data_IF_143855182949
#
_entry.id   IF_143855182949
#
_cell.length_a   1.000
_cell.length_b   1.000
_cell.length_c   1.000
_cell.angle_alpha   90.00
_cell.angle_beta   90.00
_cell.angle_gamma   90.00
#
_symmetry.space_group_name_H-M   'P 1'
#
loop_
_entity.id
_entity.type
_entity.pdbx_description
1 polymer ?
#
# COMPACT_ATOMS: atom_id res chain seq x y z
N UNK A 1 30.57 -6.11 -29.82
CA UNK A 1 29.07 -6.61 -29.96
C UNK A 1 28.13 -7.14 -29.33
N UNK A 2 28.45 -7.20 -28.03
CA UNK A 2 27.70 -8.78 -27.46
C UNK A 2 25.87 -8.79 -27.50
N UNK A 3 26.01 -9.89 -28.02
CA UNK A 3 24.47 -10.24 -28.22
C UNK A 3 23.28 -9.92 -27.25
N UNK A 4 23.50 -9.61 -25.69
CA UNK A 4 22.76 -9.02 -25.27
C UNK A 4 22.76 -7.93 -24.74
N UNK A 5 23.29 -6.46 -25.41
CA UNK A 5 23.23 -5.28 -25.04
C UNK A 5 22.44 -4.78 -26.66
N UNK A 6 21.08 -4.70 -26.48
CA UNK A 6 20.03 -4.36 -26.94
C UNK A 6 20.19 -2.62 -27.80
N UNK A 7 20.48 -2.05 -26.83
CA UNK A 7 20.24 -0.31 -27.13
C UNK A 7 21.66 0.38 -27.20
N UNK A 8 22.75 -0.68 -26.86
CA UNK A 8 24.01 -0.04 -27.42
C UNK A 8 24.89 0.71 -26.06
N UNK A 9 24.18 1.43 -25.10
CA UNK A 9 24.90 2.01 -24.09
C UNK A 9 25.88 1.20 -23.19
N UNK A 10 26.64 -0.04 -22.99
CA UNK A 10 27.63 -0.58 -22.64
C UNK A 10 27.81 -0.44 -21.27
N UNK A 11 26.14 -0.43 -21.02
CA UNK A 11 25.89 -1.50 -19.43
C UNK A 11 25.36 -3.06 -19.86
N UNK A 12 25.87 -4.02 -18.83
CA UNK A 12 25.95 -5.54 -19.00
C UNK A 12 24.20 -5.61 -18.99
N UNK A 13 23.64 -5.07 -18.65
CA UNK A 13 22.24 -5.35 -18.33
C UNK A 13 21.25 -4.48 -18.74
N UNK A 14 20.07 -4.88 -19.64
CA UNK A 14 18.77 -3.70 -19.96
C UNK A 14 18.63 -3.61 -18.32
N UNK A 15 18.42 -1.98 -18.33
CA UNK A 15 18.09 -1.09 -16.87
C UNK A 15 16.56 -0.80 -17.69
N UNK A 16 15.54 -1.84 -17.66
CA UNK A 16 14.27 -1.39 -18.36
C UNK A 16 13.21 -0.45 -17.38
N UNK A 17 13.76 -0.38 -16.25
CA UNK A 17 12.36 0.49 -15.05
C UNK A 17 12.92 2.22 -14.99
N UNK A 18 14.50 1.91 -15.54
CA UNK A 18 14.99 3.64 -15.72
C UNK A 18 15.89 3.90 -14.27
N UNK A 19 16.19 3.16 -13.31
CA UNK A 19 16.46 3.22 -11.91
C UNK A 19 17.94 3.06 -12.24
N UNK A 20 18.80 2.73 -12.92
CA UNK A 20 19.65 2.61 -12.80
C UNK A 20 20.60 1.29 -12.46
N UNK A 21 19.62 0.25 -11.93
CA UNK A 21 20.28 -1.09 -11.37
C UNK A 21 19.99 -2.09 -12.27
N UNK A 22 20.89 -3.24 -12.90
CA UNK A 22 20.59 -4.45 -13.48
C UNK A 22 19.62 -5.40 -13.06
N UNK A 23 18.58 -5.42 -14.21
CA UNK A 23 17.45 -6.30 -13.62
C UNK A 23 17.88 -7.69 -13.83
N UNK A 24 18.67 -8.18 -14.09
CA UNK A 24 19.15 -9.64 -13.40
C UNK A 24 19.31 -9.93 -11.99
N UNK A 25 18.99 -8.64 -10.77
CA UNK A 25 19.46 -9.32 -9.30
C UNK A 25 17.33 -8.70 -8.61
N UNK A 26 16.75 -8.57 -9.75
CA UNK A 26 15.15 -9.04 -9.17
C UNK A 26 15.05 -10.55 -9.01
N UNK A 27 14.69 -11.16 -7.90
CA UNK A 27 13.94 -12.40 -7.80
C UNK A 27 12.73 -11.95 -7.60
N UNK A 28 11.65 -13.26 -8.12
CA UNK A 28 10.65 -13.06 -8.15
C UNK A 28 9.15 -12.16 -6.58
N UNK A 29 11.06 -11.96 -5.34
CA UNK A 29 10.37 -11.56 -4.50
C UNK A 29 11.13 -9.92 -3.97
N UNK A 30 10.37 -8.66 -3.61
CA UNK A 30 10.55 -7.80 -3.13
C UNK A 30 10.81 -7.35 -1.87
N UNK A 31 11.71 -6.90 -1.12
CA UNK A 31 11.48 -6.66 0.06
C UNK A 31 11.52 -5.45 1.00
N UNK A 32 10.83 -5.34 1.86
CA UNK A 32 10.38 -3.83 2.05
C UNK A 32 10.85 -3.69 3.68
N UNK A 33 11.20 -3.18 3.89
CA UNK A 33 11.88 -2.59 5.19
C UNK A 33 11.93 -1.24 5.68
N UNK A 34 11.63 -1.03 6.67
CA UNK A 34 11.34 0.63 7.12
C UNK A 34 12.81 0.76 7.69
N UNK A 35 13.27 -0.13 8.41
CA UNK A 35 14.31 -0.23 9.35
C UNK A 35 15.32 -0.18 8.36
N UNK A 36 15.60 -0.56 6.98
CA UNK A 36 17.10 -1.02 5.99
C UNK A 36 17.82 0.30 6.26
N UNK A 37 19.01 0.56 5.89
CA UNK A 37 19.36 1.59 5.02
C UNK A 37 19.08 2.00 4.07
N UNK A 38 18.35 3.30 3.97
CA UNK A 38 18.28 4.24 2.94
C UNK A 38 18.89 3.49 1.49
N UNK A 39 18.11 4.21 0.79
CA UNK A 39 19.01 3.94 -1.14
C UNK A 39 18.82 2.56 -1.35
N UNK A 40 17.98 1.47 -0.70
CA UNK A 40 17.57 0.00 -0.99
C UNK A 40 17.14 -0.28 -2.34
N UNK A 41 17.61 -1.27 -2.84
CA UNK A 41 16.92 -1.87 -4.36
C UNK A 41 15.56 -2.94 -4.41
N UNK A 42 15.31 -3.07 -3.08
CA UNK A 42 14.63 -4.10 -2.69
C UNK A 42 14.48 -5.47 -3.67
N UNK A 43 15.83 -5.86 -3.85
CA UNK A 43 16.57 -7.12 -3.98
C UNK A 43 16.62 -7.89 -2.74
N UNK A 44 16.90 -7.76 -1.71
CA UNK A 44 17.26 -8.53 -0.29
C UNK A 44 16.85 -7.53 0.79
N UNK A 45 17.02 -8.21 1.83
CA UNK A 45 16.63 -7.36 3.11
C UNK A 45 17.70 -6.68 3.50
N UNK A 46 18.86 -6.97 2.97
CA UNK A 46 20.15 -6.01 3.52
C UNK A 46 20.06 -4.71 2.42
N UNK A 47 19.04 -5.05 1.73
CA UNK A 47 18.75 -3.44 0.59
C UNK A 47 17.17 -3.37 0.17
N UNK A 48 16.93 -3.84 1.68
CA UNK A 48 15.28 -3.47 1.09
C UNK A 48 14.92 -2.07 0.82
N UNK A 49 13.90 -1.73 0.02
CA UNK A 49 12.81 -0.12 -0.06
C UNK A 49 12.09 -0.08 1.54
N UNK A 50 12.40 1.42 1.94
CA UNK A 50 12.39 1.79 3.01
C UNK A 50 10.36 2.03 3.04
N UNK A 51 9.99 1.84 1.96
CA UNK A 51 9.15 2.26 1.85
C UNK A 51 8.03 1.50 1.05
N UNK A 52 6.83 0.91 1.24
CA UNK A 52 6.02 -0.67 0.33
C UNK A 52 5.68 0.34 -0.98
N UNK A 53 5.52 1.56 -1.23
CA UNK A 53 5.12 2.10 -2.35
C UNK A 53 6.09 2.08 -3.65
N UNK A 54 7.41 2.35 -3.25
CA UNK A 54 8.52 2.13 -4.19
C UNK A 54 8.13 0.53 -4.81
N UNK A 55 8.12 -0.32 -3.54
CA UNK A 55 7.76 -1.70 -4.27
C UNK A 55 7.16 -2.22 -5.39
N UNK A 56 5.66 -1.29 -4.84
CA UNK A 56 4.50 -1.33 -5.93
C UNK A 56 4.49 -0.71 -7.08
N UNK A 57 5.49 0.52 -7.31
CA UNK A 57 5.61 1.14 -8.19
C UNK A 57 6.55 0.34 -9.40
N UNK A 58 7.74 -0.03 -9.27
CA UNK A 58 8.37 -1.32 -9.56
C UNK A 58 7.77 -2.68 -9.57
N UNK A 59 6.90 -2.72 -9.20
CA UNK A 59 6.18 -3.88 -9.11
C UNK A 59 4.66 -3.71 -10.42
N UNK A 60 4.00 -2.51 -10.28
CA UNK A 60 3.29 -2.35 -11.67
C UNK A 60 4.09 -1.86 -13.08
N UNK A 61 5.26 -1.83 -13.15
CA UNK A 61 6.03 -1.33 -14.26
C UNK A 61 6.98 -2.33 -14.63
N UNK A 62 6.98 -3.61 -14.61
CA UNK A 62 7.61 -5.14 -14.84
C UNK A 62 8.31 -4.51 -15.96
N UNK A 63 9.24 -5.43 -16.00
CA UNK A 63 10.07 -5.94 -17.15
C UNK A 63 9.38 -7.50 -18.06
N UNK A 64 9.60 -7.49 -19.11
CA UNK A 64 9.12 -8.96 -20.03
C UNK A 64 9.87 -10.07 -19.17
N UNK A 65 11.23 -9.90 -18.49
CA UNK A 65 12.34 -11.04 -18.25
C UNK A 65 12.30 -11.47 -16.60
N UNK A 66 11.85 -10.32 -16.03
CA UNK A 66 11.94 -10.56 -14.42
C UNK A 66 10.73 -9.91 -13.94
N UNK A 67 9.64 -11.05 -13.42
CA UNK A 67 8.12 -10.58 -12.82
C UNK A 67 8.57 -10.55 -11.02
N UNK A 68 8.22 -9.33 -11.09
CA UNK A 68 7.51 -9.60 -9.30
C UNK A 68 6.52 -9.91 -9.00
N UNK A 69 6.58 -11.26 -8.23
CA UNK A 69 5.23 -11.97 -8.17
C UNK A 69 4.52 -11.59 -6.51
N UNK A 70 6.19 -11.17 -5.59
CA UNK A 70 5.63 -10.89 -4.39
C UNK A 70 6.64 -10.27 -3.90
N UNK A 71 5.50 -9.25 -2.60
CA UNK A 71 6.30 -8.32 -1.96
C UNK A 71 5.99 -8.72 -0.54
N UNK A 72 7.60 -8.60 0.46
CA UNK A 72 7.66 -8.90 1.60
C UNK A 72 7.78 -7.60 2.57
N UNK A 73 7.34 -7.64 3.53
CA UNK A 73 7.17 -6.40 4.24
C UNK A 73 7.43 -6.77 5.23
N UNK A 74 8.58 -6.17 6.39
CA UNK A 74 8.86 -6.23 7.48
C UNK A 74 7.88 -5.45 8.69
N UNK A 75 8.14 -5.71 9.82
CA UNK A 75 7.29 -4.94 10.47
C UNK A 75 7.54 -3.29 10.87
N UNK A 76 6.54 -2.43 10.92
CA UNK A 76 6.95 -1.18 10.77
C UNK A 76 5.81 -0.80 10.41
N UNK A 77 5.47 0.83 10.18
CA UNK A 77 4.27 1.72 9.10
C UNK A 77 4.50 2.41 8.23
N UNK A 78 4.01 1.95 7.27
CA UNK A 78 4.11 2.17 5.65
C UNK A 78 3.03 3.34 5.58
N UNK A 79 3.01 4.60 4.69
CA UNK A 79 2.21 5.61 4.82
C UNK A 79 2.54 5.09 2.71
N UNK A 80 1.17 5.20 2.05
CA UNK A 80 0.81 5.44 1.28
C UNK A 80 2.03 6.58 0.06
N UNK A 81 2.25 7.88 0.70
CA UNK A 81 2.53 8.70 0.09
C UNK A 81 4.20 8.75 -0.14
N UNK A 82 4.66 7.69 0.37
CA UNK A 82 6.12 7.57 0.51
C UNK A 82 6.74 7.12 2.10
N UNK A 83 6.09 8.23 2.88
CA UNK A 83 6.41 7.80 4.51
C UNK A 83 6.25 6.64 4.60
N UNK A 84 6.83 6.44 6.08
CA UNK A 84 7.24 5.23 6.65
C UNK A 84 7.66 5.55 8.14
N UNK A 85 7.55 4.52 9.36
CA UNK A 85 7.78 4.21 10.48
C UNK A 85 8.51 3.37 10.83
N UNK A 86 9.82 3.52 11.05
CA UNK A 86 10.17 1.97 11.48
C UNK A 86 9.84 1.53 12.70
N UNK A 87 9.80 0.48 13.77
CA UNK A 87 9.60 0.31 15.30
C UNK A 87 11.10 1.13 15.99
N UNK A 88 10.13 1.87 16.45
CA UNK A 88 11.02 2.84 17.48
C UNK A 88 11.82 3.81 16.97
N UNK A 89 11.73 4.27 15.52
CA UNK A 89 12.12 5.08 15.32
C UNK A 89 11.05 6.44 15.13
N UNK A 90 11.49 7.89 14.28
CA UNK A 90 11.08 8.56 14.11
C UNK A 90 10.00 8.45 12.75
N UNK A 91 8.76 9.25 12.88
CA UNK A 91 8.26 8.97 11.09
C UNK A 91 8.94 10.04 10.33
N UNK A 92 8.99 9.56 9.12
CA UNK A 92 9.62 9.82 8.25
C UNK A 92 8.33 10.17 7.22
N UNK A 93 8.26 11.44 6.82
CA UNK A 93 7.16 12.21 5.92
C UNK A 93 7.35 12.34 4.68
N UNK A 94 6.49 11.70 3.76
CA UNK A 94 6.39 11.19 2.67
C UNK A 94 5.65 12.68 1.77
N UNK A 95 5.27 12.43 0.39
CA UNK A 95 5.11 14.06 -0.02
C UNK A 95 3.59 14.33 0.73
N UNK A 96 2.71 13.92 1.32
CA UNK A 96 1.50 14.46 2.39
C UNK A 96 0.12 14.54 1.10
N UNK A 97 0.31 13.81 -0.19
CA UNK A 97 -1.14 13.76 -1.10
C UNK A 97 -2.01 12.64 0.07
N UNK A 98 -3.38 13.34 -0.25
CA UNK A 98 -4.52 12.54 0.17
C UNK A 98 -4.99 11.12 -0.60
N UNK A 99 -4.43 11.78 -2.10
CA UNK A 99 -4.73 11.12 -2.80
C UNK A 99 -3.69 10.05 -2.97
N UNK A 100 -2.62 9.56 -2.75
CA UNK A 100 -1.96 8.44 -2.64
C UNK A 100 -2.14 7.02 -2.02
N UNK A 101 -1.98 5.97 -2.48
CA UNK A 101 -2.56 5.13 -1.87
C UNK A 101 -1.76 3.63 -2.41
N UNK A 102 -1.84 2.75 -1.98
CA UNK A 102 -1.21 1.33 -1.70
C UNK A 102 -1.82 0.56 -3.14
N UNK A 103 -2.00 0.98 -4.11
CA UNK A 103 -2.99 0.26 -5.47
C UNK A 103 -1.84 -1.50 -5.98
N UNK A 104 -3.20 -2.09 -5.23
CA UNK A 104 -2.69 -3.38 -5.43
C UNK A 104 -2.83 -4.14 -7.08
N UNK A 105 -1.70 -4.75 -7.51
CA UNK A 105 -1.47 -5.32 -9.12
C UNK A 105 -1.96 -6.53 -8.55
N UNK A 106 -2.35 -7.22 -10.12
CA UNK A 106 -2.53 -8.35 -10.39
C UNK A 106 -1.64 -9.22 -10.92
N UNK A 107 -1.31 -10.24 -9.88
CA UNK A 107 -0.12 -11.01 -9.80
C UNK A 107 0.99 -10.70 -8.96
N UNK A 108 0.40 -9.57 -8.21
CA UNK A 108 1.64 -9.60 -7.07
C UNK A 108 0.66 -10.09 -5.52
N UNK A 109 1.25 -10.42 -4.38
CA UNK A 109 1.11 -10.58 -4.16
C UNK A 109 1.86 -9.84 -2.36
N UNK A 110 1.16 -9.09 -2.00
CA UNK A 110 1.62 -8.43 -0.49
C UNK A 110 1.73 -8.98 0.57
N UNK A 111 2.48 -9.66 1.38
CA UNK A 111 2.50 -10.47 2.73
C UNK A 111 3.71 -9.31 3.99
N UNK A 112 2.62 -9.47 4.74
CA UNK A 112 3.18 -8.82 5.99
C UNK A 112 3.79 -10.09 7.09
N UNK A 113 4.76 -8.91 8.34
CA UNK A 113 4.84 -10.50 9.07
C UNK A 113 6.15 -10.58 9.47
N UNK A 114 7.02 -10.10 8.79
CA UNK A 114 8.55 -10.14 8.70
C UNK A 114 9.11 -9.46 9.88
N UNK A 115 10.44 -10.03 9.87
CA UNK A 115 11.68 -8.98 10.98
C UNK A 115 12.58 -8.93 10.29
N UNK A 116 12.73 -8.89 8.43
CA UNK A 116 13.84 -8.59 7.77
C UNK A 116 15.05 -9.22 8.00
N UNK A 117 14.77 -10.79 8.03
CA UNK A 117 15.67 -11.63 8.28
C UNK A 117 15.57 -12.88 8.02
N UNK A 118 13.87 -13.09 7.37
CA UNK A 118 13.24 -14.08 6.45
C UNK A 118 13.97 -14.75 5.04
N UNK A 119 14.30 -16.01 4.75
CA UNK A 119 14.65 -16.89 3.66
C UNK A 119 12.66 -17.63 3.10
N UNK A 120 12.29 -17.39 3.83
CA UNK A 120 11.01 -18.66 3.41
C UNK A 120 10.11 -17.84 4.51
N UNK A 121 8.81 -18.00 2.97
CA UNK A 121 7.05 -17.28 3.32
C UNK A 121 6.50 -18.02 5.07
N UNK A 122 6.95 -18.94 5.21
CA UNK A 122 6.16 -19.72 6.55
C UNK A 122 7.04 -19.35 7.12
N UNK A 123 8.19 -18.41 7.48
CA UNK A 123 9.00 -18.13 8.60
C UNK A 123 8.32 -16.65 9.21
N UNK A 124 7.18 -15.76 8.47
CA UNK A 124 6.44 -14.98 8.91
C UNK A 124 5.85 -15.23 10.05
N UNK A 125 5.73 -14.06 10.82
CA UNK A 125 4.82 -14.33 12.13
C UNK A 125 4.07 -13.06 12.37
N UNK A 126 2.61 -12.58 11.64
CA UNK A 126 2.18 -11.32 11.42
C UNK A 126 1.51 -11.04 12.90
N UNK A 127 1.57 -11.99 13.44
CA UNK A 127 0.68 -11.24 15.63
C UNK A 127 1.91 -10.67 16.57
N UNK A 128 3.66 -11.39 15.69
CA UNK A 128 4.65 -10.77 16.51
C UNK A 128 5.17 -9.63 15.84
N UNK A 129 4.93 -9.77 14.52
CA UNK A 129 5.98 -8.58 13.95
C UNK A 129 4.81 -7.85 12.97
N UNK A 130 4.19 -6.87 13.43
CA UNK A 130 3.12 -6.29 12.60
C UNK A 130 3.49 -5.70 11.84
N UNK A 131 3.14 -5.63 10.28
CA UNK A 131 2.96 -4.65 9.22
C UNK A 131 1.85 -3.88 9.19
N UNK A 132 1.53 -2.52 9.14
CA UNK A 132 1.05 -1.57 9.50
C UNK A 132 0.65 -0.75 7.78
N UNK A 133 -0.41 -0.60 7.26
CA UNK A 133 -0.29 0.40 6.41
C UNK A 133 -1.50 1.18 7.19
N UNK A 134 -0.99 2.47 7.11
CA UNK A 134 -1.02 3.80 7.30
C UNK A 134 -1.49 5.23 6.85
N UNK A 135 -3.17 5.35 6.80
CA UNK A 135 -3.05 6.51 6.26
C UNK A 135 -3.20 8.11 7.06
N UNK A 136 -2.35 7.65 8.12
CA UNK A 136 -1.69 8.51 8.99
C UNK A 136 -0.73 9.07 8.52
N UNK A 137 -0.67 10.65 7.43
CA UNK A 137 0.63 10.49 6.67
C UNK A 137 1.70 11.64 7.80
N UNK A 138 0.78 11.99 9.03
CA UNK A 138 1.84 13.05 9.91
C UNK A 138 2.16 12.34 10.69
N UNK A 139 1.77 10.91 11.37
CA UNK A 139 2.12 10.27 12.38
C UNK A 139 1.46 10.91 13.80
N UNK A 140 0.19 11.65 13.56
CA UNK A 140 -0.49 12.84 14.53
C UNK A 140 -1.68 12.55 15.04
N UNK A 141 -2.49 11.22 14.80
CA UNK A 141 -3.87 10.34 14.78
C UNK A 141 -4.06 10.27 16.28
N UNK A 142 -4.68 11.13 16.76
CA UNK A 142 -4.69 10.77 18.20
C UNK A 142 -6.08 9.74 18.59
N UNK A 143 -5.76 8.89 19.25
CA UNK A 143 -6.27 7.88 19.92
C UNK A 143 -7.84 8.44 20.55
N UNK A 144 -8.79 7.95 19.84
CA UNK A 144 -10.47 7.95 20.43
C UNK A 144 -11.07 6.52 20.49
N UNK A 145 -11.92 7.03 22.16
CA UNK A 145 -12.33 5.96 22.85
C UNK A 145 -13.77 5.63 22.71
N UNK A 146 -14.92 5.92 21.67
CA UNK A 146 -15.71 5.98 20.69
C UNK A 146 -15.09 5.48 19.39
N UNK A 147 -14.80 4.16 18.64
CA UNK A 147 -14.88 4.73 16.73
C UNK A 147 -16.08 5.20 16.70
N UNK A 148 -17.25 5.36 16.67
CA UNK A 148 -18.10 6.50 15.98
C UNK A 148 -17.96 7.99 16.25
N UNK A 149 -16.17 8.69 17.10
CA UNK A 149 -16.06 9.64 16.92
C UNK A 149 -14.79 10.07 15.78
N UNK A 150 -14.56 8.77 15.26
CA UNK A 150 -13.35 9.09 14.22
C UNK A 150 -13.50 10.10 13.22
N UNK A 151 -14.97 10.33 12.76
CA UNK A 151 -15.06 11.05 11.62
C UNK A 151 -15.36 12.50 12.35
N UNK A 152 -15.15 13.38 13.38
CA UNK A 152 -14.96 14.27 14.00
C UNK A 152 -13.34 14.86 14.32
N UNK A 153 -12.66 13.40 14.50
CA UNK A 153 -11.50 13.74 14.65
C UNK A 153 -10.53 14.55 14.41
N UNK A 154 -9.89 15.49 14.40
CA UNK A 154 -9.56 16.58 13.74
C UNK A 154 -7.90 16.21 13.02
N UNK A 155 -7.19 15.49 13.90
CA UNK A 155 -5.88 15.20 13.86
C UNK A 155 -5.69 14.45 12.41
N UNK A 156 -7.11 13.83 11.93
CA UNK A 156 -7.29 12.77 10.78
C UNK A 156 -7.43 13.82 9.56
N UNK A 157 -7.55 15.27 9.56
CA UNK A 157 -7.74 15.34 8.60
C UNK A 157 -6.94 15.73 7.28
N UNK A 158 -5.74 15.26 7.46
CA UNK A 158 -4.49 15.01 5.92
C UNK A 158 -4.54 13.95 5.75
N UNK A 159 -5.31 12.80 6.36
CA UNK A 159 -5.29 11.06 6.19
C UNK A 159 -5.44 10.80 4.32
N UNK A 160 -5.07 10.32 4.19
CA UNK A 160 -5.16 9.48 2.66
C UNK A 160 -6.46 9.11 2.84
N UNK A 161 -6.98 9.46 1.57
CA UNK A 161 -8.37 9.32 1.56
C UNK A 161 -9.08 7.65 1.63
N UNK A 162 -7.89 6.67 0.98
CA UNK A 162 -7.77 4.80 0.68
C UNK A 162 -6.18 4.57 1.02
N UNK A 163 -6.08 4.06 2.41
CA UNK A 163 -5.06 3.38 2.56
C UNK A 163 -4.34 2.43 1.42
N UNK A 164 -5.58 1.34 0.92
CA UNK A 164 -5.21 0.64 -0.22
C UNK A 164 -6.47 0.76 -1.06
N UNK A 165 -6.32 0.68 -2.64
CA UNK A 165 -6.94 0.88 -3.55
C UNK A 165 -6.99 -0.66 -4.14
N UNK A 166 -8.06 -1.32 -4.36
CA UNK A 166 -7.87 -3.03 -4.78
C UNK A 166 -8.91 -2.64 -6.38
N UNK A 167 -9.00 -1.36 -6.49
CA UNK A 167 -9.75 -1.19 -8.20
C UNK A 167 -8.85 -1.54 -9.45
N UNK A 168 -9.93 -1.99 -10.51
CA UNK A 168 -9.02 -2.57 -11.34
C UNK A 168 -8.32 -3.88 -11.42
N UNK A 169 -8.20 -4.53 -10.37
CA UNK A 169 -7.81 -5.72 -10.37
C UNK A 169 -8.37 -6.95 -10.16
N UNK A 170 -7.58 -7.58 -10.44
CA UNK A 170 -8.05 -8.92 -10.28
C UNK A 170 -7.79 -10.11 -9.07
N UNK A 171 -8.23 -11.34 -8.83
CA UNK A 171 -8.12 -12.32 -7.60
C UNK A 171 -6.81 -12.32 -7.46
N UNK A 172 -5.83 -12.41 -8.74
CA UNK A 172 -4.51 -12.55 -8.52
C UNK A 172 -3.36 -11.52 -7.22
N UNK A 173 -4.41 -10.39 -7.59
CA UNK A 173 -3.35 -9.06 -6.46
C UNK A 173 -4.08 -9.85 -5.13
N UNK A 174 -3.24 -9.81 -4.21
CA UNK A 174 -2.97 -10.61 -2.94
C UNK A 174 -2.22 -9.77 -1.61
N UNK A 175 -3.35 -9.32 -0.77
CA UNK A 175 -2.94 -8.38 0.73
C UNK A 175 -2.99 -9.59 1.80
N UNK A 176 -2.18 -10.36 2.17
CA UNK A 176 -2.07 -11.37 3.37
C UNK A 176 -0.99 -10.88 4.61
N UNK A 177 -2.02 -11.32 5.97
CA UNK A 177 -1.12 -10.45 7.03
C UNK A 177 -0.88 -9.17 7.63
N UNK A 178 -1.76 -8.46 7.15
CA UNK A 178 -1.53 -6.79 7.08
C UNK A 178 -2.47 -6.29 8.37
N UNK A 179 -2.23 -5.25 8.78
CA UNK A 179 -2.94 -3.95 9.51
C UNK A 179 -3.04 -2.92 8.52
N UNK A 180 -4.57 -2.61 8.30
CA UNK A 180 -5.19 -1.44 7.78
C UNK A 180 -6.08 -0.13 8.18
N UNK A 181 -5.26 0.91 8.97
CA UNK A 181 -5.04 1.63 9.56
C UNK A 181 -5.43 3.38 8.87
N UNK A 182 -6.11 4.46 9.87
CA UNK A 182 -5.55 5.56 9.03
C UNK A 182 -6.42 6.01 8.26
N UNK A 183 -7.31 5.33 7.15
CA UNK A 183 -8.10 6.42 6.07
C UNK A 183 -8.95 6.58 6.64
N UNK A 184 -8.91 8.05 6.05
CA UNK A 184 -10.11 8.81 5.86
C UNK A 184 -10.54 9.62 5.03
N UNK A 185 -11.59 8.99 4.33
CA UNK A 185 -12.15 8.94 2.93
C UNK A 185 -13.42 9.96 3.28
N UNK A 186 -12.79 10.96 3.53
CA UNK A 186 -13.37 13.04 3.52
C UNK A 186 -12.81 13.36 2.93
N UNK A 187 -13.42 14.25 2.14
CA UNK A 187 -13.36 15.23 1.05
C UNK A 187 -13.63 16.73 1.44
N UNK A 188 -13.06 18.02 1.82
CA UNK A 188 -14.19 18.88 2.03
C UNK A 188 -13.89 20.08 1.05
N UNK A 189 -12.78 19.68 0.10
CA UNK A 189 -12.62 20.89 -0.92
C UNK A 189 -13.70 20.50 -2.23
N UNK A 190 -13.62 21.78 -3.13
CA UNK A 190 -14.45 21.35 -4.95
C UNK A 190 -13.23 20.47 -5.39
N UNK A 191 -13.83 19.84 -6.46
CA UNK A 191 -13.75 18.84 -7.00
C UNK A 191 -13.21 17.52 -7.05
N UNK A 192 -13.65 16.89 -5.63
CA UNK A 192 -13.41 15.45 -5.09
C UNK A 192 -13.96 14.74 -5.96
N UNK A 193 -13.18 13.85 -6.14
CA UNK A 193 -14.03 12.43 -6.94
C UNK A 193 -15.31 11.97 -5.95
N UNK A 194 -16.20 11.14 -6.36
CA UNK A 194 -17.16 10.46 -5.67
C UNK A 194 -16.66 9.67 -4.52
N UNK A 195 -15.48 9.03 -4.93
CA UNK A 195 -14.96 7.76 -4.36
C UNK A 195 -14.27 8.28 -3.11
N UNK A 196 -13.46 9.63 -3.05
CA UNK A 196 -13.17 10.08 -1.79
C UNK A 196 -13.98 10.48 -0.63
N UNK A 197 -15.11 9.73 -0.98
CA UNK A 197 -16.11 9.84 0.49
C UNK A 197 -16.19 8.69 1.40
N UNK A 198 -15.72 7.42 0.13
CA UNK A 198 -15.80 6.22 0.92
C UNK A 198 -14.52 4.88 0.60
N UNK A 199 -14.79 4.35 1.32
CA UNK A 199 -13.56 2.80 1.60
C UNK A 199 -12.38 4.04 2.35
N UNK A 200 -12.15 3.96 3.41
CA UNK A 200 -11.58 4.57 4.39
C UNK A 200 -10.29 3.32 4.16
N UNK A 201 -10.32 2.45 4.63
CA UNK A 201 -9.35 0.85 4.89
C UNK A 201 -8.82 0.53 3.14
N UNK A 202 -10.14 0.42 2.56
CA UNK A 202 -9.74 0.30 0.65
C UNK A 202 -11.00 0.48 0.49
N UNK A 203 -10.55 0.96 -0.65
CA UNK A 203 -11.41 0.92 -1.76
C UNK A 203 -11.89 -0.09 -3.16
N UNK A 204 -12.56 -1.05 -3.54
CA UNK A 204 -12.58 -1.20 -4.44
C UNK A 204 -14.00 -1.00 -6.16
N UNK A 205 -13.13 -0.34 -6.78
CA UNK A 205 -14.44 -0.28 -8.22
C UNK A 205 -13.64 -1.05 -9.38
N UNK A 206 -14.96 -2.03 -9.82
CA UNK A 206 -14.46 -3.01 -11.00
C UNK A 206 -12.85 -3.68 -10.58
N UNK A 207 -12.76 -4.58 -9.58
CA UNK A 207 -11.30 -4.79 -8.86
C UNK A 207 -11.72 -5.77 -7.76
N UNK A 208 -11.61 -6.95 -7.93
CA UNK A 208 -11.64 -8.23 -7.17
C UNK A 208 -10.81 -8.84 -6.32
N UNK A 209 -9.54 -7.86 -5.67
CA UNK A 209 -8.35 -8.43 -4.77
C UNK A 209 -8.56 -9.91 -3.88
N UNK A 210 -7.48 -10.73 -3.13
CA UNK A 210 -8.17 -11.40 -1.76
C UNK A 210 -7.24 -10.76 -1.11
N UNK A 211 -8.13 -10.58 -0.10
CA UNK A 211 -7.73 -10.24 1.27
C UNK A 211 -7.78 -11.26 1.83
N UNK A 212 -6.04 -11.41 2.84
CA UNK A 212 -6.12 -12.77 3.76
C UNK A 212 -5.72 -12.31 4.90
N UNK A 213 -6.13 -12.55 6.28
CA UNK A 213 -5.81 -12.44 7.28
C UNK A 213 -5.49 -11.14 7.75
N UNK A 214 -6.15 -10.03 7.25
CA UNK A 214 -5.73 -8.64 7.69
C UNK A 214 -7.02 -7.57 8.23
N UNK A 215 -6.34 -7.13 9.04
CA UNK A 215 -7.04 -6.35 10.15
C UNK A 215 -7.30 -4.36 9.81
N UNK A 216 -8.55 -4.74 9.57
CA UNK A 216 -8.98 -3.13 9.12
C UNK A 216 -9.62 -2.69 10.48
N UNK A 217 -9.10 -1.36 11.18
CA UNK A 217 -9.61 -0.71 12.36
C UNK A 217 -9.08 0.57 12.04
N UNK A 218 -10.06 1.61 12.74
CA UNK A 218 -9.43 3.16 12.73
C UNK A 218 -9.59 3.79 11.27
N UNK A 219 -10.24 3.37 10.54
CA UNK A 219 -10.63 3.77 9.28
C UNK A 219 -12.00 4.53 8.98
N UNK A 220 -12.42 6.09 8.78
CA UNK A 220 -13.59 6.35 8.72
C UNK A 220 -13.73 6.36 7.04
N UNK A 221 -14.79 6.58 6.87
CA UNK A 221 -15.40 7.14 5.66
C UNK A 221 -16.31 8.25 6.08
N UNK A 222 -16.37 9.26 5.90
CA UNK A 222 -17.85 10.81 6.15
C UNK A 222 -18.40 10.90 4.68
N UNK A 223 -19.63 11.16 4.44
CA UNK A 223 -20.63 12.02 3.78
C UNK A 223 -20.68 13.45 4.54
N UNK A 224 -20.52 14.09 3.02
CA UNK A 224 -20.73 15.87 3.61
C UNK A 224 -22.04 15.92 2.35
N UNK A 225 -22.88 16.93 2.59
CA UNK A 225 -24.39 17.83 2.07
C UNK A 225 -23.58 18.10 0.95
N UNK A 226 -22.49 19.07 0.93
CA UNK A 226 -21.59 19.70 -0.30
C UNK A 226 -22.03 18.78 -1.59
N UNK A 227 -21.45 17.29 -1.98
CA UNK A 227 -21.80 17.10 -2.91
C UNK A 227 -23.13 16.80 -3.76
N UNK A 228 -23.43 17.52 -4.25
CA UNK A 228 -25.22 18.04 -4.93
C UNK A 228 -25.04 16.66 -6.21
N UNK A 229 -24.25 15.64 -6.36
CA UNK A 229 -24.69 14.52 -7.48
C UNK A 229 -24.42 13.55 -7.38
N UNK A 230 -24.17 12.72 -6.51
CA UNK A 230 -23.93 11.80 -6.38
C UNK A 230 -24.29 10.72 -5.27
N UNK A 231 -25.41 9.59 -4.98
CA UNK A 231 -25.35 8.80 -4.17
C UNK A 231 -24.23 8.62 -3.16
N UNK A 232 -22.69 8.52 -3.88
CA UNK A 232 -22.02 7.66 -3.66
C UNK A 232 -21.12 8.87 -2.32
N UNK A 233 -21.78 10.16 -2.51
CA UNK A 233 -21.10 11.63 -1.59
C UNK A 233 -21.93 11.11 -0.19
N UNK A 234 -22.84 10.05 0.17
CA UNK A 234 -23.20 9.98 1.62
C UNK A 234 -22.41 9.59 2.47
N UNK A 235 -21.64 8.93 2.61
CA UNK A 235 -19.94 8.33 2.86
C UNK A 235 -20.77 6.69 3.48
N UNK A 236 -19.47 5.89 2.45
CA UNK A 236 -19.66 4.35 2.89
C UNK A 236 -18.34 3.94 2.83
N UNK A 237 -18.71 2.60 4.14
CA UNK A 237 -17.50 1.51 3.96
C UNK A 237 -16.10 2.39 4.76
N UNK A 238 -16.33 2.59 5.72
CA UNK A 238 -15.31 2.86 6.49
C UNK A 238 -13.87 2.07 6.49
N UNK A 239 -13.99 1.01 6.62
CA UNK A 239 -13.01 -0.02 6.53
C UNK A 239 -13.16 -0.97 4.84
N UNK A 240 -13.92 -0.96 4.04
CA UNK A 240 -13.90 -1.23 2.95
C UNK A 240 -14.87 -1.11 2.61
N UNK A 241 -14.48 -0.52 0.84
CA UNK A 241 -15.90 0.03 -0.19
C UNK A 241 -15.86 -0.86 -1.74
N UNK A 242 -16.74 -1.44 -1.93
CA UNK A 242 -17.24 -2.27 -3.02
C UNK A 242 -18.10 -1.84 -3.83
N UNK A 243 -17.86 -1.54 -5.22
CA UNK A 243 -18.86 -1.31 -6.03
C UNK A 243 -18.52 -1.43 -7.50
N UNK A 244 -19.52 -1.18 -8.30
CA UNK A 244 -19.46 -1.14 -9.95
C UNK A 244 -18.32 -2.59 -10.16
N UNK A 245 -19.09 -3.63 -9.45
CA UNK A 245 -18.90 -5.38 -10.24
C UNK A 245 -17.45 -5.88 -9.66
N UNK A 246 -17.34 -5.11 -8.45
CA UNK A 246 -15.96 -5.42 -7.52
C UNK A 246 -16.87 -6.99 -6.24
N UNK A 247 -15.93 -7.78 -6.22
CA UNK A 247 -16.19 -9.51 -5.73
C UNK A 247 -14.93 -9.88 -5.54
N UNK A 248 -14.24 -8.68 -4.13
CA UNK A 248 -13.32 -9.43 -3.59
C UNK A 248 -13.18 -10.55 -2.85
N UNK A 249 -12.11 -11.36 -2.91
CA UNK A 249 -12.29 -12.71 -1.71
C UNK A 249 -11.84 -12.12 -0.40
N UNK A 250 -12.04 -12.24 1.01
CA UNK A 250 -11.96 -11.86 1.91
C UNK A 250 -11.84 -13.52 2.52
N UNK A 251 -10.78 -13.71 3.62
CA UNK A 251 -10.15 -14.89 4.22
C UNK A 251 -9.63 -14.32 5.43
N UNK A 252 -10.43 -14.15 6.78
CA UNK A 252 -9.80 -14.40 8.22
C UNK A 252 -9.57 -12.72 8.60
N UNK A 253 -10.29 -11.99 7.92
CA UNK A 253 -10.53 -10.76 8.31
C UNK A 253 -11.44 -10.18 8.94
#
# INVERSE_FOLDING_TARGET
>A
VDPADSDGDGHVSDDCNGNWIPDECEGPVCYVDASAPTDGDGSSWTTAYNNLQDALDVAANQCETVVITEIWVADGTYMPDGGYMPPAEPHVTGTGSREATFQLVSGVAVYGGFTGDETSLDQRDPAANATILSGDLNGDDAEVVNPADLQDEPTRAENSYHVVTGSGCDPTAVLDGLTIVGGYAYCSTYGCSSDDFSGGGMLNANGSPTVINCIFRANTAKGDDYCSSSARCEGAGGGMYNYDGSYPILRNC
#
